data_IF_932817164822
#
_entry.id   IF_932817164822
#
_cell.length_a   1.000
_cell.length_b   1.000
_cell.length_c   1.000
_cell.angle_alpha   90.00
_cell.angle_beta   90.00
_cell.angle_gamma   90.00
#
_symmetry.space_group_name_H-M   'P 1'
#
loop_
_entity.id
_entity.type
_entity.pdbx_description
1 polymer ?
#
# COMPACT_ATOMS: atom_id res chain seq x y z
N UNK A 1 10.78 3.77 12.71
CA UNK A 1 9.32 3.79 13.76
C UNK A 1 9.48 2.37 14.46
N UNK A 2 8.99 2.63 15.75
CA UNK A 2 9.08 0.93 16.23
C UNK A 2 7.79 0.70 15.63
N UNK A 3 7.51 -0.19 16.09
CA UNK A 3 5.73 -1.14 15.42
C UNK A 3 4.99 -0.14 16.56
N UNK A 4 5.15 -0.04 17.66
CA UNK A 4 4.26 0.29 18.44
C UNK A 4 3.85 2.04 17.98
N UNK A 5 4.47 3.14 17.57
CA UNK A 5 4.36 4.12 17.20
C UNK A 5 3.60 3.99 16.03
N UNK A 6 3.64 2.48 14.91
CA UNK A 6 3.16 2.53 13.33
C UNK A 6 1.73 2.50 14.43
N UNK A 7 1.31 1.21 14.85
CA UNK A 7 -0.13 0.91 15.22
C UNK A 7 -0.83 2.25 16.19
N UNK A 8 -0.23 3.31 16.58
CA UNK A 8 -0.65 4.07 16.80
C UNK A 8 -1.40 5.31 16.58
N UNK A 9 -0.66 5.37 15.01
CA UNK A 9 -1.04 5.90 13.98
C UNK A 9 -2.36 5.64 13.36
N UNK A 10 -1.91 4.43 12.83
CA UNK A 10 -3.10 3.55 12.43
C UNK A 10 -4.28 4.07 12.95
N UNK A 11 -4.32 3.28 14.07
CA UNK A 11 -5.59 3.73 14.75
C UNK A 11 -6.28 5.09 14.72
N UNK A 12 -4.96 6.57 14.79
CA UNK A 12 -5.42 7.57 15.21
C UNK A 12 -6.28 7.78 13.38
N UNK A 13 -5.63 7.67 12.55
CA UNK A 13 -5.97 7.59 10.92
C UNK A 13 -7.61 7.20 10.88
N UNK A 14 -7.67 5.91 11.56
CA UNK A 14 -9.29 5.28 11.53
C UNK A 14 -10.77 6.24 12.28
N UNK A 15 -9.46 6.67 13.37
CA UNK A 15 -10.28 7.87 13.86
C UNK A 15 -11.14 8.88 13.40
N UNK A 16 -9.93 9.28 13.04
CA UNK A 16 -10.03 10.56 11.90
C UNK A 16 -10.76 10.66 11.03
N UNK A 17 -10.89 8.88 10.42
CA UNK A 17 -11.34 9.04 9.14
C UNK A 17 -13.42 8.58 9.41
N UNK A 18 -13.64 9.01 10.43
CA UNK A 18 -15.03 8.79 10.77
C UNK A 18 -16.40 8.63 9.98
N UNK A 19 -17.14 7.76 9.29
CA UNK A 19 -17.23 6.53 10.15
C UNK A 19 -16.58 5.31 10.19
N UNK A 20 -15.39 5.91 9.09
CA UNK A 20 -14.65 4.69 8.64
C UNK A 20 -13.76 5.36 7.25
N UNK A 21 -12.52 5.02 6.46
CA UNK A 21 -12.27 5.06 5.50
C UNK A 21 -12.68 4.27 4.44
N UNK A 22 -13.09 5.21 3.21
CA UNK A 22 -13.87 4.19 2.10
C UNK A 22 -12.59 3.20 1.13
N UNK A 23 -12.02 4.08 1.37
CA UNK A 23 -10.62 2.94 0.40
C UNK A 23 -9.36 3.51 0.81
N UNK A 24 -8.62 2.53 1.23
CA UNK A 24 -7.04 2.04 1.39
C UNK A 24 -5.94 2.64 -0.15
N UNK A 25 -4.66 3.37 -0.08
CA UNK A 25 -4.34 3.70 -0.92
C UNK A 25 -2.75 2.79 -0.44
N UNK A 26 -2.44 1.79 -1.30
CA UNK A 26 -1.14 1.40 -0.78
C UNK A 26 -0.17 2.08 -2.21
N UNK A 27 0.59 2.78 -1.77
CA UNK A 27 1.89 3.52 -2.58
C UNK A 27 2.57 2.94 -2.73
N UNK A 28 3.13 3.02 -4.43
CA UNK A 28 4.31 1.88 -4.73
C UNK A 28 5.43 2.72 -5.84
N UNK A 29 6.43 2.23 -5.77
CA UNK A 29 6.62 3.33 -7.38
C UNK A 29 7.19 2.26 -8.23
N UNK A 30 6.93 2.48 -9.28
CA UNK A 30 7.56 1.56 -10.49
C UNK A 30 9.05 1.22 -10.38
N UNK A 31 9.50 0.75 -9.76
CA UNK A 31 10.79 -0.22 -9.39
C UNK A 31 10.98 -1.68 -9.19
N UNK A 32 11.32 -2.14 -9.66
CA UNK A 32 11.77 -3.68 -8.79
C UNK A 32 11.12 -4.03 -7.88
N UNK A 33 10.06 -4.68 -7.20
CA UNK A 33 9.51 -4.85 -5.82
C UNK A 33 10.48 -5.51 -5.09
N UNK A 34 10.95 -5.07 -3.63
CA UNK A 34 11.81 -5.29 -3.07
C UNK A 34 10.77 -6.40 -2.05
N UNK A 35 12.00 -7.24 -1.42
CA UNK A 35 11.33 -8.22 -0.17
C UNK A 35 10.86 -7.26 1.14
N UNK A 36 11.76 -5.90 1.19
CA UNK A 36 11.20 -5.15 1.83
C UNK A 36 9.96 -4.51 1.75
N UNK A 37 9.70 -3.93 0.41
CA UNK A 37 7.69 -3.90 0.49
C UNK A 37 7.02 -4.90 0.07
N UNK A 38 7.17 -6.20 0.33
CA UNK A 38 6.64 -7.32 0.71
C UNK A 38 6.11 -7.62 2.03
N UNK A 39 7.68 -7.36 2.78
CA UNK A 39 7.47 -7.26 4.60
C UNK A 39 6.15 -6.13 5.11
N UNK A 40 6.55 -4.84 4.65
CA UNK A 40 5.59 -3.70 4.84
C UNK A 40 4.19 -4.16 4.37
N UNK A 41 3.69 -4.95 3.33
CA UNK A 41 2.99 -4.90 3.17
C UNK A 41 2.13 -6.51 3.57
N UNK A 42 3.16 -7.25 4.05
CA UNK A 42 2.63 -8.13 5.28
C UNK A 42 2.36 -7.80 6.55
N UNK A 43 2.92 -6.85 6.74
CA UNK A 43 2.72 -6.03 8.19
C UNK A 43 1.45 -5.23 8.28
N UNK A 44 1.45 -5.00 6.93
CA UNK A 44 0.08 -4.12 6.93
C UNK A 44 -1.28 -4.68 6.66
N UNK A 45 -1.12 -6.14 6.42
CA UNK A 45 -1.87 -7.36 6.40
C UNK A 45 -2.22 -7.83 7.93
N UNK A 46 -0.94 -7.88 8.39
CA UNK A 46 -1.72 -8.32 9.91
C UNK A 46 -2.27 -7.36 11.07
N UNK A 47 -1.91 -5.56 10.19
CA UNK A 47 -3.11 -4.37 11.02
C UNK A 47 -4.06 -4.60 10.17
N UNK A 48 -4.32 -4.47 8.99
CA UNK A 48 -5.86 -4.75 8.55
C UNK A 48 -6.41 -6.18 8.64
N UNK A 49 -7.66 -5.93 8.81
CA UNK A 49 -8.50 -7.06 8.51
C UNK A 49 -8.32 -7.28 6.98
N UNK A 50 -8.71 -8.64 6.90
CA UNK A 50 -9.09 -9.22 5.49
C UNK A 50 -9.84 -8.36 4.90
N UNK A 51 -11.10 -7.76 5.47
CA UNK A 51 -12.07 -7.21 5.15
C UNK A 51 -11.72 -5.78 4.70
N UNK A 52 -10.38 -5.24 5.72
CA UNK A 52 -9.97 -3.56 5.42
C UNK A 52 -9.17 -3.85 4.23
N UNK A 53 -8.31 -5.00 3.65
CA UNK A 53 -7.76 -5.18 2.27
C UNK A 53 -9.06 -5.27 1.04
N UNK A 54 -9.72 -5.58 1.24
CA UNK A 54 -10.95 -5.08 0.00
C UNK A 54 -11.39 -3.81 -0.34
N UNK A 55 -10.78 -3.25 0.63
CA UNK A 55 -11.10 -1.52 0.30
C UNK A 55 -9.65 -0.92 0.06
N UNK A 56 -8.90 -1.80 -0.31
CA UNK A 56 -7.48 -1.51 -0.88
C UNK A 56 -7.22 -1.02 -2.03
N UNK A 57 -6.34 -0.05 -2.66
CA UNK A 57 -6.31 0.17 -4.15
C UNK A 57 -4.50 0.43 -3.62
N UNK A 58 -3.78 0.01 -4.96
CA UNK A 58 -2.69 -0.18 -5.32
C UNK A 58 -2.35 0.92 -6.40
N UNK A 59 -1.42 1.83 -5.79
CA UNK A 59 -1.48 3.48 -6.71
C UNK A 59 0.37 3.04 -7.05
N UNK A 60 0.67 2.85 -8.30
CA UNK A 60 2.51 3.30 -8.61
C UNK A 60 2.38 4.49 -9.45
N UNK A 61 3.35 4.67 -8.91
CA UNK A 61 4.04 6.57 -8.83
C UNK A 61 5.25 6.14 -9.86
N UNK A 62 5.47 7.48 -10.58
CA UNK A 62 6.88 7.53 -11.42
C UNK A 62 6.83 6.65 -12.39
N UNK A 63 5.50 6.82 -13.19
CA UNK A 63 5.20 5.88 -13.95
C UNK A 63 6.10 6.28 -15.30
N UNK A 64 6.51 7.87 -15.24
CA UNK A 64 7.45 7.78 -16.30
C UNK A 64 9.15 7.02 -16.30
N UNK A 65 9.20 6.32 -15.25
CA UNK A 65 10.19 5.42 -15.34
C UNK A 65 10.03 4.03 -15.98
N UNK A 66 8.41 3.91 -16.24
CA UNK A 66 8.55 2.32 -17.30
C UNK A 66 9.31 2.72 -18.36
N UNK A 67 9.97 1.62 -19.00
CA UNK A 67 10.27 1.51 -19.81
C UNK A 67 9.46 1.82 -21.28
N UNK A 68 10.06 2.80 -22.38
CA UNK A 68 9.80 3.31 -23.38
C UNK A 68 8.07 2.44 -23.89
N UNK A 69 7.14 2.74 -24.00
CA UNK A 69 5.72 2.31 -24.70
C UNK A 69 5.03 0.79 -23.64
N UNK A 70 5.84 0.66 -22.75
CA UNK A 70 5.51 -0.63 -21.32
C UNK A 70 4.27 0.36 -20.70
N UNK A 71 2.94 -0.46 -20.51
CA UNK A 71 2.10 -0.13 -19.73
C UNK A 71 1.99 -0.64 -18.63
N UNK A 72 1.64 0.22 -17.49
CA UNK A 72 1.47 -0.54 -15.75
C UNK A 72 0.98 -2.28 -15.70
N UNK A 73 0.08 -2.44 -16.48
CA UNK A 73 -0.58 -3.65 -16.79
C UNK A 73 0.37 -4.74 -17.25
N UNK A 74 1.58 -4.55 -17.79
CA UNK A 74 2.74 -5.21 -17.91
C UNK A 74 3.62 -5.40 -16.99
N UNK A 75 3.88 -4.03 -16.62
CA UNK A 75 4.76 -4.03 -15.23
C UNK A 75 4.36 -4.95 -14.24
N UNK A 76 3.10 -5.30 -14.10
CA UNK A 76 2.43 -5.72 -12.72
C UNK A 76 1.92 -7.21 -12.63
N UNK A 77 2.44 -7.85 -14.03
CA UNK A 77 2.63 -9.18 -14.45
C UNK A 77 4.34 -9.48 -14.88
N UNK A 78 5.40 -8.96 -13.91
CA UNK A 78 6.41 -8.83 -13.98
C UNK A 78 6.99 -9.72 -12.97
#
# INVERSE_FOLDING_TARGET
RSEEEMKVEIVRCITECAPGPHVFIIVLKVEKYTEQENEVINRMADYFSDDALRFATVLFTHGDQLPEGEKIEAFVRT
#
